data_IF_162981138453
#
_entry.id   IF_162981138453
#
_cell.length_a   1.000
_cell.length_b   1.000
_cell.length_c   1.000
_cell.angle_alpha   90.00
_cell.angle_beta   90.00
_cell.angle_gamma   90.00
#
_symmetry.space_group_name_H-M   'P 1'
#
loop_
_entity.id
_entity.type
_entity.pdbx_description
1 polymer ?
#
# COMPACT_ATOMS: atom_id res chain seq x y z
N UNK A 1 -16.72 61.47 26.84
CA UNK A 1 -16.32 60.42 27.31
C UNK A 1 -16.62 59.14 25.86
N UNK A 2 -14.70 59.42 24.92
CA UNK A 2 -14.81 58.83 23.54
C UNK A 2 -14.21 57.57 23.83
N UNK A 3 -14.69 56.61 23.22
CA UNK A 3 -14.31 54.73 23.54
C UNK A 3 -13.34 54.89 21.72
N UNK A 4 -12.42 54.63 21.94
CA UNK A 4 -11.69 54.80 21.20
C UNK A 4 -11.28 53.16 20.81
N UNK A 5 -11.96 52.23 19.80
CA UNK A 5 -11.69 51.04 19.17
C UNK A 5 -10.50 50.39 18.53
N UNK A 6 -9.46 50.10 19.14
CA UNK A 6 -8.71 49.55 18.49
C UNK A 6 -8.96 49.10 17.44
N UNK A 7 -8.43 48.75 16.11
CA UNK A 7 -8.96 47.46 15.07
C UNK A 7 -7.03 46.70 15.04
N UNK A 8 -6.92 45.90 15.95
CA UNK A 8 -5.91 45.14 15.44
C UNK A 8 -6.08 44.23 13.85
N UNK A 9 -5.09 44.92 13.09
CA UNK A 9 -4.76 44.63 12.11
C UNK A 9 -3.70 42.97 12.15
N UNK A 10 -3.75 42.06 12.35
CA UNK A 10 -3.06 40.72 11.52
C UNK A 10 -2.44 40.79 10.34
N UNK A 11 -1.33 41.24 10.11
CA UNK A 11 -0.43 41.00 9.05
C UNK A 11 -0.11 39.83 8.95
N UNK A 12 -1.05 38.72 8.16
CA UNK A 12 -0.23 37.44 7.55
C UNK A 12 0.62 38.04 6.69
N UNK A 13 2.16 37.85 7.23
CA UNK A 13 3.17 38.08 6.04
C UNK A 13 3.11 36.46 5.18
N UNK A 14 3.03 36.51 4.62
CA UNK A 14 3.01 35.35 3.26
C UNK A 14 5.00 35.16 3.34
N UNK A 15 5.17 34.32 3.97
CA UNK A 15 6.83 34.46 3.53
C UNK A 15 6.80 33.39 2.62
N UNK A 16 6.62 34.42 1.22
CA UNK A 16 7.32 34.17 -0.25
C UNK A 16 8.87 32.87 0.24
N UNK A 17 9.10 32.22 0.56
CA UNK A 17 10.34 31.12 0.63
C UNK A 17 10.33 31.18 -1.18
N UNK A 18 11.47 31.75 -1.42
CA UNK A 18 12.23 31.41 -2.59
C UNK A 18 13.13 30.67 -2.63
N UNK A 19 12.52 29.48 -3.80
CA UNK A 19 13.04 28.25 -4.20
C UNK A 19 14.08 27.93 -4.12
N UNK A 20 15.13 27.56 -3.68
CA UNK A 20 16.36 27.18 -4.09
C UNK A 20 16.57 26.22 -4.64
N UNK A 21 16.99 25.96 -6.14
CA UNK A 21 17.13 24.79 -6.32
C UNK A 21 17.77 23.53 -5.96
N UNK A 22 17.33 22.62 -5.92
CA UNK A 22 18.48 21.83 -5.30
C UNK A 22 19.66 21.53 -6.01
N UNK A 23 20.50 20.59 -5.34
CA UNK A 23 21.91 20.71 -6.35
C UNK A 23 21.83 19.70 -7.30
N UNK A 24 20.39 19.23 -7.78
CA UNK A 24 20.18 18.17 -8.85
C UNK A 24 19.50 18.96 -10.33
N UNK A 25 19.22 20.19 -9.64
CA UNK A 25 18.69 21.38 -11.21
C UNK A 25 16.66 20.87 -11.15
N UNK A 26 16.17 20.19 -10.08
CA UNK A 26 14.93 20.01 -9.88
C UNK A 26 14.48 20.70 -8.70
N UNK A 27 13.33 21.14 -9.19
CA UNK A 27 12.35 22.05 -7.90
C UNK A 27 12.04 21.04 -6.83
N UNK A 28 12.28 22.40 -5.75
CA UNK A 28 12.37 22.20 -4.34
C UNK A 28 11.39 21.15 -3.94
N UNK A 29 11.47 19.60 -2.97
CA UNK A 29 10.15 19.27 -2.60
C UNK A 29 9.38 20.22 -1.46
N UNK A 30 8.38 20.87 -1.12
CA UNK A 30 7.79 21.54 -0.22
C UNK A 30 6.81 20.32 0.69
N UNK A 31 6.98 20.78 2.49
CA UNK A 31 5.60 20.01 2.89
C UNK A 31 4.29 20.75 2.73
N UNK A 32 3.99 19.62 2.24
CA UNK A 32 1.90 20.43 2.14
C UNK A 32 1.68 21.15 3.16
N UNK A 33 1.08 22.25 2.27
CA UNK A 33 0.23 23.33 3.96
C UNK A 33 -1.00 22.37 4.46
N UNK A 34 -0.63 23.10 5.52
CA UNK A 34 -2.18 22.80 6.61
C UNK A 34 -2.95 23.76 7.11
N UNK A 35 -3.88 24.38 6.73
CA UNK A 35 -4.25 25.51 7.05
C UNK A 35 -4.78 25.60 8.87
N UNK A 36 -4.79 24.83 9.36
CA UNK A 36 -4.89 23.87 10.53
C UNK A 36 -4.19 23.42 11.06
N UNK A 37 -3.36 23.03 12.72
CA UNK A 37 -2.44 22.33 12.70
C UNK A 37 -3.75 20.97 13.31
N UNK A 38 -2.45 19.65 12.81
CA UNK A 38 -3.40 18.66 13.12
C UNK A 38 -2.42 17.84 14.35
N UNK A 39 -2.80 17.63 15.53
CA UNK A 39 -2.41 17.18 16.74
C UNK A 39 -2.09 15.44 15.91
N UNK A 40 -0.83 15.34 16.55
CA UNK A 40 -0.36 13.77 16.70
C UNK A 40 -1.41 12.92 17.44
N UNK A 41 -1.82 12.03 16.78
CA UNK A 41 -2.62 10.99 18.02
C UNK A 41 -1.78 10.24 18.55
N UNK A 42 -2.64 9.70 20.16
CA UNK A 42 -2.08 8.81 20.74
C UNK A 42 -1.73 7.67 20.43
N UNK A 43 -0.62 6.95 21.38
CA UNK A 43 -0.55 5.49 20.98
C UNK A 43 0.45 5.53 19.32
N UNK A 44 1.13 6.62 18.63
CA UNK A 44 1.59 6.52 17.59
C UNK A 44 3.19 6.52 18.00
N UNK A 45 3.83 5.72 17.35
CA UNK A 45 5.55 6.13 17.76
C UNK A 45 5.97 7.20 16.78
N UNK A 46 6.92 7.98 17.80
CA UNK A 46 7.51 9.20 17.60
C UNK A 46 9.11 8.96 16.32
N UNK A 47 9.67 7.82 17.27
CA UNK A 47 11.12 7.33 16.71
C UNK A 47 10.94 5.74 16.72
N UNK A 48 11.18 5.47 15.56
CA UNK A 48 11.61 4.18 15.03
C UNK A 48 13.01 3.05 15.13
N UNK A 49 12.78 3.19 16.66
CA UNK A 49 14.32 2.72 16.91
C UNK A 49 14.02 1.19 17.41
N UNK A 50 14.12 0.36 16.94
CA UNK A 50 14.00 -1.32 16.98
C UNK A 50 12.98 -1.51 17.89
N UNK A 51 11.81 -0.70 18.31
CA UNK A 51 11.10 -1.15 18.84
C UNK A 51 10.21 -2.23 19.12
N UNK A 52 9.49 -3.06 20.27
CA UNK A 52 8.78 -4.42 19.95
C UNK A 52 7.33 -3.74 18.79
N UNK A 53 7.63 -5.11 18.31
CA UNK A 53 6.62 -5.03 16.56
C UNK A 53 5.23 -5.13 18.00
N UNK A 54 4.20 -4.43 17.29
CA UNK A 54 2.65 -4.38 17.98
C UNK A 54 1.96 -5.69 17.49
N UNK A 55 1.55 -6.57 17.87
CA UNK A 55 0.49 -7.55 17.58
C UNK A 55 -0.46 -7.36 18.51
N UNK A 56 -1.56 -7.72 17.81
CA UNK A 56 -2.69 -7.18 18.27
C UNK A 56 -3.64 -8.53 17.68
N UNK A 57 -4.73 -8.67 17.50
CA UNK A 57 -6.18 -9.46 17.77
C UNK A 57 -6.97 -8.80 16.59
N UNK A 58 -7.57 -7.54 17.01
CA UNK A 58 -8.43 -7.07 16.74
C UNK A 58 -7.94 -5.43 16.70
N UNK A 59 -8.37 -4.59 15.76
CA UNK A 59 -8.45 -3.07 15.87
C UNK A 59 -9.74 -2.39 16.35
N UNK A 60 -9.69 -0.89 16.64
CA UNK A 60 -10.23 -0.05 16.70
C UNK A 60 -11.44 0.14 15.91
N UNK A 61 -12.86 0.72 15.19
CA UNK A 61 -13.21 0.79 14.04
C UNK A 61 -13.74 2.00 14.08
N UNK A 62 -13.11 3.01 15.07
CA UNK A 62 -13.63 4.40 15.20
C UNK A 62 -12.82 5.12 13.66
N UNK A 63 -13.94 5.43 12.93
CA UNK A 63 -13.66 6.14 11.43
C UNK A 63 -13.45 7.71 12.29
N UNK A 64 -12.47 8.34 11.10
CA UNK A 64 -12.09 9.90 11.40
C UNK A 64 -13.18 10.60 10.80
N UNK A 65 -13.49 12.03 11.94
CA UNK A 65 -14.71 13.14 11.25
C UNK A 65 -13.98 13.82 10.62
N UNK A 66 -14.81 14.77 9.86
CA UNK A 66 -14.46 16.06 9.19
C UNK A 66 -13.72 15.68 7.99
N UNK A 67 -13.68 14.27 7.19
CA UNK A 67 -13.31 14.61 6.41
C UNK A 67 -14.32 14.12 4.76
N UNK A 68 -13.73 14.04 3.63
CA UNK A 68 -15.18 13.77 2.64
C UNK A 68 -15.81 12.92 2.34
N UNK A 69 -16.96 12.59 1.85
CA UNK A 69 -17.72 11.59 1.52
C UNK A 69 -16.38 10.61 0.65
N UNK A 70 -16.01 9.14 1.73
CA UNK A 70 -15.16 8.27 0.93
C UNK A 70 -15.72 7.47 -0.43
N UNK A 71 -15.09 7.42 -1.00
CA UNK A 71 -14.90 7.20 -2.33
C UNK A 71 -15.39 8.02 -3.20
N UNK A 72 -15.25 9.27 -3.37
CA UNK A 72 -15.93 10.07 -4.15
C UNK A 72 -15.11 10.81 -4.23
N UNK A 73 -15.06 11.60 -5.22
CA UNK A 73 -13.67 12.60 -5.78
C UNK A 73 -13.99 14.01 -5.07
N UNK A 74 -12.84 14.24 -4.10
CA UNK A 74 -13.49 15.18 -3.06
C UNK A 74 -13.77 16.99 -3.80
N UNK A 75 -14.36 17.34 -3.12
CA UNK A 75 -15.15 18.86 -3.35
C UNK A 75 -13.75 19.89 -3.56
N UNK A 76 -13.90 20.76 -4.70
CA UNK A 76 -12.10 21.62 -5.19
C UNK A 76 -12.92 22.75 -4.63
N UNK A 77 -13.55 22.86 -4.27
CA UNK A 77 -14.20 24.32 -3.60
C UNK A 77 -14.20 24.46 -2.02
N UNK A 78 -13.56 23.83 -0.98
CA UNK A 78 -13.27 23.53 -0.02
C UNK A 78 -11.83 24.88 0.68
N UNK A 79 -11.84 25.19 1.36
CA UNK A 79 -10.83 26.33 1.57
C UNK A 79 -9.59 25.77 1.90
N UNK A 80 -9.25 24.80 2.50
CA UNK A 80 -8.32 23.72 2.54
C UNK A 80 -7.79 23.66 1.23
N UNK A 81 -8.61 22.91 0.52
CA UNK A 81 -7.88 22.20 -1.00
C UNK A 81 -7.61 23.74 -2.34
N UNK A 82 -7.94 24.59 -1.64
CA UNK A 82 -8.08 26.09 -2.46
C UNK A 82 -6.47 27.23 -2.18
N UNK A 83 -6.43 26.65 -0.59
CA UNK A 83 -4.98 26.81 -0.02
C UNK A 83 -3.79 26.42 -0.96
N UNK A 84 -4.15 24.77 -0.84
CA UNK A 84 -3.21 24.02 -1.66
C UNK A 84 -2.76 24.49 -3.11
N UNK A 85 -4.01 24.54 -3.71
CA UNK A 85 -3.74 25.10 -4.86
C UNK A 85 -3.34 26.50 -5.38
N UNK A 86 -3.70 26.92 -4.47
CA UNK A 86 -2.77 28.61 -4.71
C UNK A 86 -1.71 28.71 -4.35
N UNK A 87 -1.08 27.90 -3.86
CA UNK A 87 -0.14 27.84 -3.58
C UNK A 87 1.28 26.66 -4.63
N UNK A 88 1.05 26.24 -5.05
CA UNK A 88 1.49 25.75 -6.58
C UNK A 88 1.99 26.52 -7.55
N UNK A 89 3.25 27.00 -8.02
CA UNK A 89 3.55 27.06 -9.41
C UNK A 89 3.14 26.35 -10.85
N UNK A 90 1.99 27.05 -11.08
CA UNK A 90 1.26 26.59 -12.05
C UNK A 90 2.19 26.61 -13.86
N UNK A 91 2.98 27.69 -13.65
CA UNK A 91 3.96 27.86 -14.81
C UNK A 91 5.15 26.82 -14.66
N UNK A 92 4.81 25.60 -13.93
CA UNK A 92 5.82 24.36 -13.45
C UNK A 92 4.97 23.13 -13.73
N UNK A 93 3.80 23.57 -14.55
CA UNK A 93 2.70 22.22 -14.29
C UNK A 93 2.70 21.88 -16.10
N UNK A 94 3.11 21.24 -16.62
CA UNK A 94 2.67 20.86 -17.85
C UNK A 94 1.26 21.02 -18.20
N UNK A 95 0.94 21.16 -19.68
CA UNK A 95 -0.21 21.67 -20.08
C UNK A 95 -0.64 20.24 -20.63
N UNK A 96 -0.70 18.71 -20.44
CA UNK A 96 -0.88 17.61 -20.36
C UNK A 96 -3.07 17.60 -20.92
N UNK A 97 -3.33 17.09 -21.48
CA UNK A 97 -4.29 17.22 -21.43
C UNK A 97 -5.51 16.39 -20.71
N UNK A 98 -6.18 16.72 -20.47
CA UNK A 98 -7.03 15.83 -19.31
C UNK A 98 -7.77 14.72 -20.28
N UNK A 99 -7.49 13.39 -19.55
CA UNK A 99 -7.69 11.77 -20.52
C UNK A 99 -9.32 11.83 -20.40
N UNK A 100 -9.80 10.46 -21.15
CA UNK A 100 -11.33 10.15 -21.07
C UNK A 100 -10.96 8.21 -20.86
N UNK A 101 -11.36 8.01 -20.35
CA UNK A 101 -11.53 6.26 -20.32
C UNK A 101 -12.63 6.26 -21.12
N UNK A 102 -12.19 5.15 -22.19
CA UNK A 102 -13.01 4.47 -23.54
C UNK A 102 -13.94 3.28 -22.82
N UNK A 103 -15.28 2.86 -23.42
CA UNK A 103 -15.86 1.93 -23.55
C UNK A 103 -14.75 0.71 -22.95
N UNK A 104 -13.61 0.44 -23.39
CA UNK A 104 -12.58 -1.13 -23.35
C UNK A 104 -11.33 -0.70 -22.65
N UNK A 105 -11.98 0.25 -21.64
CA UNK A 105 -11.07 0.89 -20.26
C UNK A 105 -9.70 1.52 -21.15
N UNK A 106 -9.42 1.83 -22.09
CA UNK A 106 -8.22 2.36 -22.99
C UNK A 106 -8.22 4.25 -22.29
N UNK A 107 -7.41 4.94 -22.45
CA UNK A 107 -7.26 6.08 -22.00
C UNK A 107 -7.47 6.76 -23.47
N UNK A 108 -7.85 8.00 -23.50
CA UNK A 108 -7.68 9.28 -24.91
C UNK A 108 -7.59 10.31 -24.43
N UNK A 109 -6.67 11.37 -24.83
CA UNK A 109 -5.88 10.48 -26.37
C UNK A 109 -5.17 9.44 -25.23
N UNK A 110 -4.20 8.61 -26.28
CA UNK A 110 -3.00 7.74 -26.14
C UNK A 110 -2.02 7.98 -26.69
N UNK A 111 -0.92 7.67 -26.28
CA UNK A 111 0.04 7.67 -27.04
C UNK A 111 0.55 5.76 -27.19
N UNK A 112 1.27 5.79 -28.78
CA UNK A 112 2.16 4.46 -28.74
C UNK A 112 4.24 4.31 -27.92
N UNK A 113 4.42 5.45 -27.48
CA UNK A 113 5.42 5.42 -27.16
C UNK A 113 6.42 6.40 -28.07
N UNK A 114 6.02 6.53 -29.49
CA UNK A 114 6.94 6.99 -30.54
C UNK A 114 6.92 8.76 -30.25
N UNK A 115 5.73 9.00 -29.83
CA UNK A 115 5.78 10.41 -29.28
C UNK A 115 4.98 10.69 -28.35
N UNK A 116 5.77 10.46 -27.63
CA UNK A 116 4.65 10.43 -25.86
C UNK A 116 5.46 12.14 -25.16
N UNK A 117 4.27 12.88 -25.17
CA UNK A 117 5.21 14.38 -25.11
C UNK A 117 5.00 14.42 -23.63
N UNK A 118 4.38 13.63 -22.79
CA UNK A 118 4.05 13.93 -20.88
C UNK A 118 4.47 12.86 -20.43
N UNK A 119 4.77 11.90 -20.72
CA UNK A 119 5.46 10.60 -20.32
C UNK A 119 4.15 9.85 -19.59
N UNK A 120 3.56 9.32 -20.33
CA UNK A 120 2.40 8.35 -19.86
C UNK A 120 2.61 7.19 -19.57
N UNK A 121 2.73 6.85 -18.05
CA UNK A 121 2.79 5.37 -17.50
C UNK A 121 2.03 4.27 -18.15
N UNK A 122 1.15 4.87 -17.93
CA UNK A 122 -0.19 3.84 -18.19
C UNK A 122 -0.35 3.61 -19.80
N UNK A 123 0.20 4.25 -20.34
CA UNK A 123 0.37 4.13 -22.27
C UNK A 123 1.66 3.58 -22.51
N UNK A 124 3.03 4.02 -21.87
CA UNK A 124 4.54 3.47 -22.60
C UNK A 124 5.31 2.94 -21.54
N UNK A 125 4.87 3.08 -20.37
CA UNK A 125 6.04 2.34 -18.91
C UNK A 125 6.55 3.94 -18.68
N UNK A 126 6.60 4.89 -19.62
CA UNK A 126 7.29 5.88 -19.05
C UNK A 126 8.09 6.42 -17.50
N UNK A 127 9.09 6.11 -17.08
CA UNK A 127 9.47 6.89 -15.96
C UNK A 127 10.22 7.88 -15.72
N UNK A 128 10.91 8.77 -16.95
CA UNK A 128 11.56 9.53 -16.66
C UNK A 128 11.01 10.99 -17.11
N UNK A 129 10.28 12.01 -16.37
CA UNK A 129 9.75 13.00 -16.95
C UNK A 129 10.41 13.52 -18.09
N UNK A 130 9.22 14.34 -19.41
CA UNK A 130 9.97 15.03 -20.21
C UNK A 130 10.84 16.17 -19.69
N UNK A 131 9.98 16.72 -18.33
CA UNK A 131 10.49 18.05 -17.70
C UNK A 131 12.04 18.11 -17.17
N UNK A 132 12.75 18.36 -17.35
CA UNK A 132 14.04 18.30 -16.62
C UNK A 132 14.00 18.84 -15.27
N UNK A 133 12.98 19.46 -14.80
CA UNK A 133 13.13 19.86 -13.27
C UNK A 133 12.41 18.95 -12.16
N UNK A 134 11.75 17.93 -12.89
CA UNK A 134 11.22 16.84 -12.05
C UNK A 134 12.50 15.53 -12.12
N UNK A 135 12.54 15.30 -10.75
CA UNK A 135 13.03 14.00 -10.98
C UNK A 135 12.66 12.53 -11.77
N UNK A 136 13.24 11.50 -12.00
CA UNK A 136 12.32 10.34 -12.75
C UNK A 136 11.79 9.62 -11.54
N UNK A 137 10.67 8.80 -11.68
CA UNK A 137 10.08 8.48 -10.52
C UNK A 137 10.87 6.99 -10.11
N UNK A 138 10.90 6.41 -9.00
CA UNK A 138 10.87 5.53 -8.52
C UNK A 138 10.35 3.86 -8.86
N UNK A 139 11.01 3.36 -9.88
CA UNK A 139 10.27 2.11 -10.13
C UNK A 139 11.14 0.73 -9.84
N UNK A 140 12.13 0.74 -9.66
CA UNK A 140 12.80 -0.66 -9.39
C UNK A 140 14.17 0.34 -8.33
N UNK A 141 14.35 -1.46 -7.42
CA UNK A 141 15.91 -1.33 -6.53
C UNK A 141 16.91 -1.55 -7.27
N UNK A 142 17.58 -0.09 -7.07
CA UNK A 142 18.82 0.43 -8.00
C UNK A 142 19.85 -1.34 -7.98
N UNK A 143 20.11 -1.59 -6.61
CA UNK A 143 20.64 -2.75 -6.39
C UNK A 143 20.19 -4.12 -6.54
N UNK A 144 21.04 -4.87 -7.26
CA UNK A 144 20.50 -6.87 -7.21
C UNK A 144 20.52 -7.19 -6.68
N UNK A 145 19.53 -8.30 -6.37
CA UNK A 145 19.41 -9.06 -4.85
C UNK A 145 18.39 -8.34 -4.31
N UNK A 146 17.86 -6.92 -4.29
CA UNK A 146 17.31 -6.58 -3.49
C UNK A 146 15.62 -6.67 -3.91
N UNK A 147 14.30 -6.69 -2.81
CA UNK A 147 13.44 -6.76 -3.55
C UNK A 147 12.58 -5.68 -2.45
N UNK A 148 12.05 -4.82 -3.03
CA UNK A 148 11.10 -3.59 -2.53
C UNK A 148 9.85 -3.88 -2.41
N UNK A 149 9.23 -4.19 -1.14
CA UNK A 149 8.22 -4.90 -0.81
C UNK A 149 7.22 -3.81 -0.34
N UNK A 150 6.53 -3.60 -1.39
CA UNK A 150 4.84 -2.86 -1.66
C UNK A 150 3.46 -3.50 -1.67
N UNK A 151 2.24 -3.08 -0.92
CA UNK A 151 1.24 -3.29 -0.97
C UNK A 151 0.33 -1.99 -1.34
N UNK A 152 -0.51 -2.55 -2.17
CA UNK A 152 -1.88 -1.36 -2.69
C UNK A 152 -2.83 -1.47 -2.06
N UNK A 153 -3.78 -0.05 -1.96
CA UNK A 153 -5.05 -0.41 -2.18
C UNK A 153 -5.81 -0.09 -0.27
N UNK A 154 -4.84 -0.27 0.88
CA UNK A 154 -4.98 -0.54 2.14
C UNK A 154 -5.38 1.14 2.79
N UNK A 155 -5.61 1.09 3.83
CA UNK A 155 -5.72 0.02 5.30
C UNK A 155 -6.82 -0.61 4.86
N UNK A 156 -7.16 -1.93 5.27
CA UNK A 156 -8.48 -2.49 5.73
C UNK A 156 -8.49 -2.67 7.27
N UNK A 157 -9.79 -3.47 7.95
CA UNK A 157 -10.18 -3.52 9.10
C UNK A 157 -11.26 -4.90 9.23
N UNK A 158 -10.31 -5.94 10.11
CA UNK A 158 -11.96 -7.03 10.70
C UNK A 158 -12.74 -6.13 10.55
N UNK A 159 -14.09 -6.38 10.02
CA UNK A 159 -15.32 -5.99 10.30
C UNK A 159 -15.89 -7.15 11.31
N UNK A 160 -16.64 -6.61 12.37
CA UNK A 160 -17.04 -7.12 13.78
C UNK A 160 -18.09 -8.85 13.35
N UNK A 161 -18.69 -8.48 12.02
CA UNK A 161 -20.05 -9.27 11.91
C UNK A 161 -19.63 -10.47 11.19
N UNK A 162 -19.58 -11.77 11.35
CA UNK A 162 -19.77 -13.02 10.51
C UNK A 162 -20.07 -12.94 9.64
N UNK A 163 -21.31 -12.23 9.30
CA UNK A 163 -22.40 -12.40 8.52
C UNK A 163 -22.66 -12.06 6.92
N UNK A 164 -21.46 -10.95 7.19
CA UNK A 164 -21.25 -10.23 5.63
C UNK A 164 -20.05 -10.72 5.34
N UNK A 165 -20.21 -11.40 4.00
CA UNK A 165 -19.24 -11.56 3.39
C UNK A 165 -17.94 -11.02 3.14
N UNK A 166 -18.20 -9.88 2.49
CA UNK A 166 -17.42 -8.88 2.63
C UNK A 166 -16.08 -8.98 4.07
N UNK A 167 -16.84 -8.69 4.80
CA UNK A 167 -16.03 -8.60 6.12
C UNK A 167 -15.35 -10.07 6.48
N UNK A 168 -16.11 -10.86 5.60
CA UNK A 168 -14.62 -12.20 6.42
C UNK A 168 -13.41 -12.14 5.19
N UNK A 169 -13.76 -10.88 4.09
CA UNK A 169 -12.21 -11.10 3.15
C UNK A 169 -11.50 -10.16 4.09
N UNK A 170 -12.26 -8.82 4.63
CA UNK A 170 -11.58 -8.20 5.17
C UNK A 170 -10.21 -8.70 6.26
N UNK A 171 -11.32 -8.99 6.80
CA UNK A 171 -10.40 -9.58 8.15
C UNK A 171 -9.01 -10.60 7.92
N UNK A 172 -8.48 -10.81 6.67
CA UNK A 172 -7.38 -11.53 6.49
C UNK A 172 -6.42 -10.56 5.95
N UNK A 173 -7.25 -9.03 5.64
CA UNK A 173 -5.90 -7.52 5.58
C UNK A 173 -5.45 -6.95 6.38
N UNK A 174 -5.57 -7.18 7.36
CA UNK A 174 -5.78 -6.48 8.76
C UNK A 174 -6.41 -6.86 10.18
N UNK A 175 -5.91 -6.71 11.34
CA UNK A 175 -4.66 -6.75 11.64
C UNK A 175 -3.27 -8.10 10.88
N UNK A 176 -3.56 -9.28 10.52
CA UNK A 176 -3.02 -10.22 10.06
C UNK A 176 -1.83 -9.80 9.01
N UNK A 177 -1.63 -8.98 8.04
CA UNK A 177 -0.39 -8.69 7.26
C UNK A 177 0.50 -8.13 8.35
N UNK A 178 -0.16 -7.18 8.72
CA UNK A 178 1.11 -6.01 9.71
C UNK A 178 1.24 -6.74 10.71
N UNK A 179 0.45 -7.85 11.43
CA UNK A 179 1.32 -8.81 12.44
C UNK A 179 2.03 -9.78 11.82
N UNK A 180 2.32 -10.35 10.82
CA UNK A 180 2.77 -11.00 10.02
C UNK A 180 4.42 -10.30 9.44
N UNK A 181 4.12 -8.89 8.99
CA UNK A 181 5.89 -8.53 8.81
C UNK A 181 6.38 -7.82 10.21
N UNK A 182 5.53 -7.88 10.93
CA UNK A 182 6.30 -7.45 12.36
C UNK A 182 6.69 -8.40 13.37
N UNK A 183 6.01 -9.72 13.02
CA UNK A 183 6.54 -11.09 13.47
C UNK A 183 7.90 -10.97 12.70
N UNK A 184 8.09 -11.16 11.97
CA UNK A 184 9.28 -11.48 10.95
C UNK A 184 10.13 -10.64 10.20
N UNK A 185 9.92 -9.10 10.86
CA UNK A 185 10.89 -7.57 10.78
C UNK A 185 11.15 -7.82 9.71
N UNK A 186 9.92 -8.24 8.38
CA UNK A 186 9.70 -7.07 7.62
C UNK A 186 9.04 -5.78 7.67
N UNK A 187 9.36 -5.39 6.64
CA UNK A 187 8.88 -3.43 6.33
C UNK A 187 8.58 -3.13 5.08
N UNK A 188 7.36 -3.23 4.48
CA UNK A 188 6.97 -2.42 3.29
C UNK A 188 6.43 -1.17 2.78
N UNK A 189 6.02 -0.43 1.72
CA UNK A 189 5.86 0.48 1.19
C UNK A 189 4.30 0.07 1.13
N UNK A 190 3.80 1.08 1.78
CA UNK A 190 2.28 0.87 1.88
C UNK A 190 1.16 2.06 1.06
N UNK A 191 0.91 1.67 0.22
CA UNK A 191 -0.22 3.16 -0.89
C UNK A 191 -1.25 2.81 -0.20
N UNK A 192 -1.56 4.23 0.37
CA UNK A 192 -2.79 3.99 1.39
C UNK A 192 -3.66 4.69 0.84
N UNK A 193 -5.25 4.25 0.23
CA UNK A 193 -6.33 4.98 -0.26
C UNK A 193 -6.69 6.12 1.12
N UNK A 194 -6.73 7.17 0.79
CA UNK A 194 -7.52 8.03 1.58
C UNK A 194 -8.66 7.91 2.42
N UNK A 195 -9.41 7.79 1.82
CA UNK A 195 -11.25 7.35 1.93
C UNK A 195 -10.50 5.97 3.27
N UNK A 196 -10.10 5.08 3.18
CA UNK A 196 -9.58 3.57 3.74
C UNK A 196 -9.35 4.05 4.90
N UNK A 197 -8.28 5.06 4.87
CA UNK A 197 -7.56 5.45 6.49
C UNK A 197 -8.21 6.39 7.06
N UNK A 198 -9.25 7.02 6.57
CA UNK A 198 -10.59 7.82 6.86
C UNK A 198 -11.06 6.76 7.96
N UNK A 199 -11.64 5.59 6.84
CA UNK A 199 -12.50 4.46 7.61
C UNK A 199 -11.86 4.00 8.51
N UNK A 200 -10.00 3.51 8.33
CA UNK A 200 -9.59 2.51 9.58
C UNK A 200 -8.23 3.16 9.50
N UNK A 201 -8.45 3.71 10.58
CA UNK A 201 -7.10 4.89 10.91
C UNK A 201 -6.30 4.03 11.84
N UNK A 202 -6.73 2.67 12.83
CA UNK A 202 -6.60 2.08 13.42
C UNK A 202 -5.30 1.65 13.21
N UNK A 203 -5.55 0.70 11.85
CA UNK A 203 -4.47 0.16 11.06
C UNK A 203 -3.67 0.49 10.36
N UNK A 204 -3.90 2.16 10.07
CA UNK A 204 -2.76 3.06 9.51
C UNK A 204 -1.60 2.81 10.92
N UNK A 205 -2.32 3.40 11.62
CA UNK A 205 -1.32 3.63 13.17
C UNK A 205 -0.49 2.26 13.32
N UNK A 206 -1.55 0.70 13.25
CA UNK A 206 -0.77 -0.08 13.55
C UNK A 206 0.55 -0.63 12.70
N UNK A 207 -0.05 -0.15 11.08
CA UNK A 207 1.04 -0.38 9.91
C UNK A 207 2.92 0.25 10.41
N UNK A 208 2.12 1.83 10.73
CA UNK A 208 3.24 2.61 11.17
C UNK A 208 4.03 1.91 12.29
N UNK A 209 3.28 1.74 13.42
CA UNK A 209 4.20 1.14 14.87
C UNK A 209 4.70 0.24 13.86
N UNK A 210 4.73 -1.02 13.21
CA UNK A 210 5.26 -1.99 12.69
C UNK A 210 6.28 -2.01 11.92
N UNK A 211 6.33 -0.39 11.64
CA UNK A 211 7.81 0.06 10.75
C UNK A 211 7.83 -0.09 9.41
N UNK A 212 6.23 -0.03 9.27
CA UNK A 212 5.59 -0.03 7.33
C UNK A 212 6.12 1.54 7.05
N UNK A 213 6.56 1.58 5.76
CA UNK A 213 6.27 3.34 5.42
C UNK A 213 5.01 3.15 4.35
N UNK A 214 4.29 4.77 5.46
CA UNK A 214 2.98 5.05 4.63
C UNK A 214 3.33 5.91 3.73
N UNK A 215 2.45 5.45 1.84
CA UNK A 215 2.95 6.11 1.04
C UNK A 215 0.96 6.67 0.83
N UNK A 216 1.08 7.53 -0.11
CA UNK A 216 -0.47 8.27 -0.50
C UNK A 216 -0.58 7.38 -2.32
N UNK A 217 -2.44 6.74 -1.83
CA UNK A 217 -2.58 6.13 -2.81
C UNK A 217 -4.29 6.79 -3.09
N UNK A 218 -4.16 8.40 -3.35
CA UNK A 218 -5.17 9.14 -3.74
C UNK A 218 -6.30 8.92 -3.05
N UNK A 219 -7.39 9.75 -2.99
CA UNK A 219 -8.58 9.56 -1.81
C UNK A 219 -9.29 8.91 -2.27
N UNK A 220 -9.88 8.90 -3.42
CA UNK A 220 -11.03 7.83 -4.40
C UNK A 220 -10.53 6.90 -5.34
N UNK A 221 -9.11 6.79 -5.94
CA UNK A 221 -8.70 5.40 -6.49
C UNK A 221 -9.21 5.73 -7.64
N UNK A 222 -9.36 7.37 -8.16
CA UNK A 222 -9.79 7.20 -9.69
C UNK A 222 -8.41 7.42 -10.56
N UNK A 223 -8.11 7.17 -11.78
CA UNK A 223 -6.93 7.06 -12.65
C UNK A 223 -6.80 8.78 -12.93
N UNK A 224 -5.52 9.28 -12.62
CA UNK A 224 -4.71 10.69 -12.31
C UNK A 224 -4.86 11.40 -13.45
N UNK A 225 -4.56 10.71 -14.42
CA UNK A 225 -4.59 11.69 -15.86
C UNK A 225 -6.15 12.12 -16.32
N UNK A 226 -6.68 11.08 -16.11
CA UNK A 226 -8.53 11.71 -16.12
C UNK A 226 -9.12 13.00 -15.46
N UNK A 227 -8.64 13.29 -14.01
CA UNK A 227 -9.04 14.21 -13.41
C UNK A 227 -8.33 15.73 -13.86
N UNK A 228 -9.24 17.00 -13.47
CA UNK A 228 -9.01 18.23 -13.60
C UNK A 228 -7.54 18.54 -12.51
N UNK A 229 -6.51 19.71 -12.50
CA UNK A 229 -5.52 19.89 -11.75
C UNK A 229 -6.03 20.12 -10.22
N UNK A 230 -7.47 20.92 -10.58
CA UNK A 230 -8.15 20.61 -8.63
C UNK A 230 -8.59 19.45 -8.38
N UNK A 231 -8.86 18.45 -8.60
CA UNK A 231 -9.37 17.37 -8.69
C UNK A 231 -8.25 16.45 -8.16
N UNK A 232 -7.34 16.58 -8.90
CA UNK A 232 -5.53 16.09 -8.68
C UNK A 232 -5.37 17.10 -7.49
N UNK A 233 -5.50 17.89 -6.84
CA UNK A 233 -4.70 18.40 -5.42
C UNK A 233 -5.67 18.37 -4.62
N UNK A 234 -7.15 17.66 -4.43
CA UNK A 234 -8.03 17.55 -3.78
C UNK A 234 -8.03 16.07 -3.25
N UNK A 235 -7.46 15.14 -4.37
CA UNK A 235 -7.13 13.80 -4.12
C UNK A 235 -5.96 13.64 -3.28
N UNK A 236 -5.11 14.09 -3.59
CA UNK A 236 -3.87 14.12 -2.77
C UNK A 236 -3.77 14.60 -1.59
N UNK A 237 -4.76 15.91 -1.27
CA UNK A 237 -4.61 16.75 -0.29
C UNK A 237 -5.52 16.36 1.00
N UNK A 238 -6.17 15.51 0.49
CA UNK A 238 -7.48 14.69 1.68
C UNK A 238 -6.81 13.37 2.27
N UNK A 239 -6.36 12.77 1.42
CA UNK A 239 -5.27 11.41 1.21
C UNK A 239 -3.78 12.12 2.53
N UNK A 240 -3.18 12.99 2.36
CA UNK A 240 -2.00 13.38 3.10
C UNK A 240 -2.53 13.74 4.47
N UNK A 241 -3.78 14.36 4.24
CA UNK A 241 -4.98 14.62 5.41
C UNK A 241 -4.57 13.32 6.82
N UNK A 242 -5.44 13.00 5.50
CA UNK A 242 -6.50 11.46 6.06
C UNK A 242 -4.79 10.70 6.80
N UNK A 243 -3.73 10.54 6.37
CA UNK A 243 -2.90 9.79 6.98
C UNK A 243 -1.87 10.79 7.90
N UNK A 244 -2.01 11.56 8.02
CA UNK A 244 -1.38 12.38 9.03
C UNK A 244 -2.42 12.91 10.09
N UNK A 245 -3.41 12.55 10.06
CA UNK A 245 -4.75 12.69 11.21
C UNK A 245 -4.51 11.81 11.73
N UNK A 246 -4.60 10.14 11.31
CA UNK A 246 -4.82 8.70 11.99
C UNK A 246 -3.03 8.79 12.48
N UNK A 247 -2.24 9.13 11.78
CA UNK A 247 -0.63 8.56 12.14
C UNK A 247 0.15 9.87 12.76
N UNK A 248 -0.15 10.80 12.69
CA UNK A 248 0.84 12.47 13.00
C UNK A 248 1.86 12.51 11.78
N UNK A 249 2.10 11.24 11.06
CA UNK A 249 3.12 11.39 9.70
C UNK A 249 3.05 12.23 8.47
N UNK A 250 3.70 12.88 8.36
CA UNK A 250 3.03 13.12 6.56
C UNK A 250 3.82 12.65 5.48
N UNK A 251 3.59 11.50 4.61
CA UNK A 251 3.89 11.26 3.53
C UNK A 251 4.79 12.20 2.54
N UNK A 252 5.96 11.53 1.86
CA UNK A 252 6.70 12.23 1.34
C UNK A 252 7.03 11.43 -0.03
N UNK A 253 5.88 10.16 0.01
CA UNK A 253 5.66 9.42 -1.33
C UNK A 253 4.12 9.13 -1.49
N UNK A 254 4.15 8.79 -3.11
CA UNK A 254 2.94 8.31 -3.45
C UNK A 254 2.75 7.09 -4.76
N UNK A 255 1.61 6.58 -4.75
CA UNK A 255 1.70 6.05 -6.52
C UNK A 255 0.19 6.27 -6.76
N UNK A 256 0.51 6.53 -8.05
CA UNK A 256 -0.93 7.02 -8.79
C UNK A 256 -1.87 5.67 -8.70
N UNK A 257 -3.31 5.40 -8.98
CA UNK A 257 -4.11 4.43 -9.17
C UNK A 257 -4.05 4.34 -10.55
N UNK A 258 -3.60 2.75 -10.52
CA UNK A 258 -3.38 1.61 -11.88
C UNK A 258 -2.44 2.42 -12.86
N UNK A 259 -0.95 3.00 -11.88
CA UNK A 259 -0.06 3.56 -12.71
C UNK A 259 -0.26 4.43 -13.42
N UNK A 260 -1.54 5.00 -13.84
CA UNK A 260 -2.11 6.19 -14.36
C UNK A 260 -1.65 7.55 -14.09
N UNK A 261 -0.21 8.09 -14.35
CA UNK A 261 0.54 9.22 -14.09
C UNK A 261 0.90 9.96 -15.62
N UNK A 262 1.21 11.46 -15.60
CA UNK A 262 1.65 12.32 -16.52
C UNK A 262 2.30 13.13 -15.74
N UNK A 263 3.39 14.26 -16.29
CA UNK A 263 4.00 15.28 -16.32
C UNK A 263 3.08 16.04 -15.54
N UNK A 264 2.10 16.47 -15.91
CA UNK A 264 1.18 17.12 -15.44
C UNK A 264 0.75 17.19 -13.43
N UNK A 265 0.56 15.65 -13.81
CA UNK A 265 0.13 14.85 -11.92
C UNK A 265 1.73 14.65 -11.83
N UNK A 266 2.61 14.35 -12.10
CA UNK A 266 3.74 14.14 -11.87
C UNK A 266 4.06 16.00 -11.13
N UNK A 267 4.41 16.94 -11.49
CA UNK A 267 4.71 17.95 -11.41
C UNK A 267 3.60 18.43 -10.39
N UNK A 268 2.27 18.43 -10.20
CA UNK A 268 1.00 18.79 -9.39
C UNK A 268 1.75 18.09 -7.42
N UNK A 269 2.00 16.87 -7.63
CA UNK A 269 2.35 15.93 -6.94
C UNK A 269 3.31 16.30 -6.07
N UNK A 270 4.73 16.16 -6.70
CA UNK A 270 5.98 17.10 -6.50
C UNK A 270 5.99 18.33 -5.75
N UNK A 271 5.36 18.82 -6.67
CA UNK A 271 5.02 20.08 -5.54
C UNK A 271 4.39 20.21 -4.17
N UNK A 272 3.68 19.36 -4.18
CA UNK A 272 2.72 19.01 -2.75
C UNK A 272 3.74 17.67 -1.74
N UNK A 273 4.93 17.94 -2.50
CA UNK A 273 6.10 17.46 -1.68
C UNK A 273 5.68 15.77 -2.21
N UNK A 274 5.40 14.73 -2.99
CA UNK A 274 5.31 13.68 -2.93
C UNK A 274 6.13 12.71 -3.84
N UNK A 275 6.68 12.56 -3.83
CA UNK A 275 7.61 11.13 -4.70
C UNK A 275 6.97 10.33 -5.44
N UNK A 276 6.96 10.60 -6.07
CA UNK A 276 6.58 9.16 -7.54
C UNK A 276 6.87 8.20 -7.33
N UNK A 277 6.44 6.61 -6.59
CA UNK A 277 6.68 5.25 -6.97
C UNK A 277 5.76 4.22 -7.58
N UNK A 278 6.66 4.08 -8.77
CA UNK A 278 6.04 2.96 -9.57
C UNK A 278 6.62 1.84 -9.37
N UNK A 279 6.61 0.33 -10.28
CA UNK A 279 7.27 -1.02 -10.42
C UNK A 279 7.85 -1.31 -11.24
N UNK A 280 8.14 -2.01 -11.29
CA UNK A 280 9.11 -3.11 -12.33
C UNK A 280 8.52 -4.85 -12.71
N UNK A 281 7.98 -5.50 -11.99
CA UNK A 281 7.46 -6.25 -11.68
C UNK A 281 5.99 -6.02 -10.92
N UNK A 282 4.97 -6.78 -11.64
CA UNK A 282 3.46 -6.83 -11.16
C UNK A 282 2.88 -8.12 -10.99
N UNK A 283 2.17 -8.47 -9.64
CA UNK A 283 1.84 -9.78 -9.59
C UNK A 283 0.22 -9.65 -10.40
N UNK A 284 0.03 -8.96 -10.52
CA UNK A 284 -1.77 -9.32 -10.83
C UNK A 284 -2.32 -9.87 -10.37
N UNK A 285 -2.10 -9.25 -8.63
CA UNK A 285 -2.78 -10.22 -7.63
C UNK A 285 -4.10 -9.84 -7.23
N UNK A 286 -4.46 -8.46 -7.74
CA UNK A 286 -6.00 -7.82 -7.68
C UNK A 286 -7.13 -9.05 -8.81
N UNK A 287 -6.34 -9.27 -9.58
CA UNK A 287 -7.33 -10.58 -10.29
C UNK A 287 -7.83 -11.54 -9.98
N UNK A 288 -6.98 -12.14 -8.84
CA UNK A 288 -7.34 -13.26 -8.68
C UNK A 288 -8.51 -13.34 -8.52
N UNK A 289 -9.47 -15.00 -8.29
CA UNK A 289 -10.51 -14.86 -8.04
C UNK A 289 -11.02 -14.94 -6.28
N UNK A 290 -11.65 -13.81 -6.36
CA UNK A 290 -12.38 -13.22 -5.15
C UNK A 290 -13.48 -13.42 -5.35
N UNK A 291 -14.32 -13.92 -4.20
CA UNK A 291 -16.20 -14.17 -3.62
C UNK A 291 -16.44 -12.27 -4.17
N UNK A 292 -16.24 -11.36 -4.06
CA UNK A 292 -16.20 -10.25 -3.72
C UNK A 292 -15.80 -9.44 -5.33
N UNK A 293 -14.60 -9.80 -5.75
CA UNK A 293 -14.05 -8.82 -6.85
C UNK A 293 -14.29 -9.59 -7.94
N UNK A 294 -14.88 -10.86 -7.63
CA UNK A 294 -14.38 -11.75 -9.79
C UNK A 294 -13.49 -11.48 -10.47
N UNK A 295 -12.57 -11.50 -9.71
CA UNK A 295 -11.06 -11.84 -10.60
C UNK A 295 -11.13 -12.84 -10.72
N UNK A 296 -10.15 -13.01 -12.65
CA UNK A 296 -10.61 -14.32 -13.27
C UNK A 296 -8.79 -15.22 -13.01
N UNK A 297 -7.70 -14.61 -12.67
CA UNK A 297 -6.62 -14.28 -12.87
C UNK A 297 -6.44 -15.91 -12.14
N UNK A 298 -5.94 -17.11 -12.60
CA UNK A 298 -5.79 -18.46 -11.49
C UNK A 298 -4.66 -18.04 -10.79
N UNK A 299 -4.76 -18.29 -9.62
CA UNK A 299 -3.29 -17.72 -8.58
C UNK A 299 -2.09 -18.89 -8.88
N UNK A 300 -2.32 -19.90 -9.47
CA UNK A 300 -0.99 -20.59 -10.05
C UNK A 300 -0.30 -19.76 -11.29
N UNK A 301 -0.69 -18.46 -12.11
CA UNK A 301 -0.29 -17.86 -12.76
C UNK A 301 0.53 -16.64 -11.70
N UNK A 302 0.05 -16.26 -10.95
CA UNK A 302 0.83 -15.16 -9.86
C UNK A 302 1.84 -16.04 -9.21
N UNK A 303 1.77 -17.52 -8.88
CA UNK A 303 2.67 -18.00 -8.40
C UNK A 303 3.83 -18.06 -9.23
N UNK A 304 3.61 -18.65 -10.92
CA UNK A 304 4.63 -18.53 -11.94
C UNK A 304 4.92 -17.30 -11.80
N UNK A 305 4.67 -16.13 -11.72
CA UNK A 305 5.46 -14.95 -11.13
C UNK A 305 5.99 -14.65 -10.61
N UNK A 306 6.43 -14.94 -9.09
CA UNK A 306 7.23 -15.49 -7.97
C UNK A 306 8.40 -16.18 -8.42
N UNK A 307 8.19 -17.60 -8.78
CA UNK A 307 8.83 -18.47 -9.44
C UNK A 307 9.86 -17.95 -10.58
N UNK A 308 9.04 -17.35 -11.40
CA UNK A 308 10.17 -16.72 -12.45
C UNK A 308 11.20 -15.73 -12.29
N UNK A 309 10.51 -15.03 -11.48
CA UNK A 309 11.49 -13.88 -10.59
C UNK A 309 12.47 -14.30 -9.84
N UNK A 310 12.27 -15.18 -9.01
CA UNK A 310 13.40 -15.95 -8.09
C UNK A 310 14.57 -16.82 -8.86
N UNK A 311 13.97 -17.29 -10.26
CA UNK A 311 14.95 -18.04 -11.27
C UNK A 311 15.56 -17.12 -11.83
N UNK A 312 14.80 -16.37 -12.33
CA UNK A 312 15.87 -14.95 -12.91
C UNK A 312 16.98 -14.54 -11.75
N UNK A 313 16.37 -14.55 -10.54
CA UNK A 313 17.42 -13.71 -9.75
C UNK A 313 18.53 -14.86 -9.58
N UNK A 314 18.62 -15.79 -8.99
CA UNK A 314 18.93 -17.20 -8.90
C UNK A 314 20.28 -17.34 -10.09
N UNK A 315 19.66 -17.19 -11.53
CA UNK A 315 20.42 -17.45 -12.44
C UNK A 315 20.97 -15.94 -13.11
N UNK A 316 21.23 -15.18 -12.28
CA UNK A 316 22.02 -13.72 -12.30
C UNK A 316 21.39 -13.55 -13.49
N UNK A 317 20.61 -13.58 -13.96
CA UNK A 317 19.69 -12.81 -15.36
C UNK A 317 19.32 -11.47 -15.13
N UNK A 318 18.54 -10.66 -13.70
CA UNK A 318 18.27 -9.84 -13.71
C UNK A 318 19.11 -8.45 -13.25
N UNK A 319 18.90 -6.88 -14.14
CA UNK A 319 19.94 -6.01 -14.33
C UNK A 319 19.85 -5.19 -12.94
N UNK A 320 18.84 -5.22 -12.38
CA UNK A 320 18.72 -4.38 -11.09
C UNK A 320 17.63 -4.94 -9.52
N UNK A 321 17.14 -4.77 -8.76
CA UNK A 321 16.43 -5.37 -8.34
C UNK A 321 14.72 -5.00 -8.51
N UNK A 322 14.21 -5.85 -7.84
CA UNK A 322 12.45 -5.47 -7.83
C UNK A 322 12.29 -4.87 -6.92
N UNK A 323 10.95 -4.01 -7.85
CA UNK A 323 10.21 -3.02 -7.30
C UNK A 323 8.48 -3.68 -7.01
N UNK A 324 7.69 -4.25 -6.72
CA UNK A 324 7.14 -5.49 -7.18
C UNK A 324 5.64 -4.22 -6.57
N UNK A 325 4.85 -4.62 -7.32
CA UNK A 325 3.37 -4.37 -7.23
C UNK A 325 2.44 -5.65 -6.32
N UNK A 326 1.61 -5.53 -5.50
CA UNK A 326 0.84 -6.59 -4.68
C UNK A 326 -0.26 -5.49 -3.93
N UNK A 327 -0.77 -6.23 -3.59
CA UNK A 327 -2.16 -5.43 -3.08
C UNK A 327 -2.55 -6.34 -1.91
N UNK A 328 -3.14 -5.56 -0.65
CA UNK A 328 -3.40 -6.20 0.72
C UNK A 328 -5.23 -5.92 0.59
N UNK A 329 -5.29 -6.48 -0.35
CA UNK A 329 -7.31 -6.44 -0.41
C UNK A 329 -8.29 -6.90 0.20
N UNK A 330 -7.65 -8.15 0.25
CA UNK A 330 -8.57 -9.36 0.66
C UNK A 330 -7.92 -10.62 1.01
N UNK A 331 -8.51 -12.03 1.47
CA UNK A 331 -7.69 -13.39 2.23
C UNK A 331 -6.90 -13.40 0.80
N UNK A 332 -7.16 -13.59 -0.43
CA UNK A 332 -6.16 -13.94 -1.61
C UNK A 332 -4.95 -13.75 -1.67
N UNK A 333 -4.75 -11.83 -1.76
CA UNK A 333 -3.87 -11.05 -1.96
C UNK A 333 -2.39 -11.60 -0.77
N UNK A 334 -3.23 -11.79 0.55
CA UNK A 334 -2.72 -11.54 1.93
C UNK A 334 -1.98 -12.72 2.08
N UNK A 335 -2.73 -14.38 1.50
CA UNK A 335 -2.20 -14.68 1.96
C UNK A 335 -1.19 -15.82 0.87
N UNK A 336 -1.47 -14.99 -0.74
CA UNK A 336 -0.28 -15.04 -1.58
C UNK A 336 1.50 -14.44 -1.00
N UNK A 337 1.25 -13.56 -0.65
CA UNK A 337 2.03 -12.91 -0.27
C UNK A 337 2.90 -13.44 0.93
N UNK A 338 2.07 -13.78 1.84
CA UNK A 338 2.95 -14.50 3.31
C UNK A 338 3.32 -16.00 2.74
N UNK A 339 3.09 -16.46 1.59
CA UNK A 339 3.18 -17.91 1.35
C UNK A 339 4.80 -18.12 0.66
N UNK A 340 4.82 -16.70 -0.46
CA UNK A 340 6.07 -16.51 -1.25
C UNK A 340 6.92 -15.71 0.06
N UNK A 341 7.04 -14.69 0.58
CA UNK A 341 7.87 -13.76 1.67
C UNK A 341 8.72 -14.42 2.03
N UNK A 342 8.58 -16.31 2.59
CA UNK A 342 9.53 -16.81 3.36
C UNK A 342 10.51 -17.54 2.31
N UNK A 343 9.98 -18.09 0.92
CA UNK A 343 10.68 -18.32 -0.08
C UNK A 343 11.54 -16.72 -0.81
N UNK A 344 11.32 -16.10 -1.01
CA UNK A 344 11.87 -14.31 -1.33
C UNK A 344 12.75 -14.20 -0.62
N UNK A 345 12.73 -14.33 1.10
CA UNK A 345 13.85 -14.09 1.55
C UNK A 345 15.07 -14.64 1.75
N UNK A 346 15.09 -15.98 1.06
CA UNK A 346 15.85 -16.95 0.51
C UNK A 346 17.20 -16.65 -0.56
N UNK A 347 16.44 -15.61 -1.37
CA UNK A 347 16.79 -15.08 -2.42
C UNK A 347 17.09 -13.69 -2.86
N UNK A 348 16.20 -13.14 -2.02
CA UNK A 348 16.34 -11.39 -2.11
C UNK A 348 16.60 -10.83 -0.61
N UNK A 349 17.51 -9.84 -0.80
CA UNK A 349 17.30 -8.96 0.87
C UNK A 349 15.80 -8.13 0.19
N UNK A 350 14.62 -8.73 1.25
CA UNK A 350 13.56 -8.15 1.20
C UNK A 350 13.77 -6.55 2.26
N UNK A 351 13.08 -5.36 1.73
CA UNK A 351 13.12 -4.03 2.43
C UNK A 351 11.79 -3.22 1.77
N UNK A 352 11.60 -2.04 2.19
CA UNK A 352 10.74 -1.40 1.41
C UNK A 352 11.46 -0.79 0.39
N UNK A 353 10.63 -0.47 -0.35
CA UNK A 353 10.66 0.41 -1.60
C UNK A 353 11.46 1.21 -1.35
N UNK A 354 10.75 2.30 -0.64
CA UNK A 354 11.92 3.51 -0.38
C UNK A 354 13.69 3.53 0.31
N UNK A 355 13.17 2.31 1.22
CA UNK A 355 14.59 2.19 2.01
C UNK A 355 15.89 1.32 0.76
N UNK A 356 15.06 0.75 -0.27
CA UNK A 356 15.71 -0.20 -1.69
C UNK A 356 16.30 1.61 -2.68
N UNK A 357 15.56 2.42 -2.51
CA UNK A 357 16.02 3.67 -2.88
C UNK A 357 16.88 4.82 -2.14
N UNK A 358 17.45 3.90 -1.18
CA UNK A 358 18.43 5.13 -0.22
C UNK A 358 17.80 6.37 0.65
N UNK A 359 16.41 5.91 0.06
CA UNK A 359 15.33 7.37 0.73
C UNK A 359 14.80 6.91 2.95
N UNK A 360 16.08 7.48 3.22
CA UNK A 360 16.23 6.87 4.70
C UNK A 360 14.72 8.18 5.69
N UNK A 361 14.31 9.10 4.93
CA UNK A 361 13.34 10.11 5.44
C UNK A 361 11.82 10.68 4.56
N UNK A 362 10.87 9.27 5.08
CA UNK A 362 9.94 9.12 4.32
C UNK A 362 9.47 10.45 4.27
N UNK A 363 8.90 10.70 5.81
CA UNK A 363 7.96 11.54 6.03
C UNK A 363 8.61 13.16 6.63
N UNK A 364 8.18 14.39 6.28
CA UNK A 364 8.38 15.66 6.58
C UNK A 364 8.62 15.90 8.30
N UNK A 365 8.10 15.23 8.72
CA UNK A 365 8.78 15.32 10.19
C UNK A 365 10.30 14.73 9.95
N UNK A 366 10.79 15.16 10.86
CA UNK A 366 12.32 15.18 10.97
C UNK A 366 12.66 14.55 12.35
N UNK A 367 11.79 14.14 13.14
CA UNK A 367 12.14 13.32 14.55
C UNK A 367 11.42 11.98 14.58
N UNK A 368 10.82 11.94 13.17
CA UNK A 368 10.64 10.06 12.92
C UNK A 368 12.03 9.68 12.49
N UNK A 369 12.39 9.52 13.51
CA UNK A 369 13.37 7.82 12.95
C UNK A 369 12.81 6.52 12.84
N UNK A 370 13.61 6.26 10.93
CA UNK A 370 13.01 5.37 10.35
C UNK A 370 13.95 4.13 10.43
N UNK A 371 13.83 2.61 10.91
CA UNK A 371 14.57 1.97 10.43
C UNK A 371 15.83 1.82 9.06
N UNK A 372 16.41 2.28 9.33
CA UNK A 372 17.66 2.08 8.16
C UNK A 372 18.24 0.46 8.04
N UNK A 373 17.52 0.11 6.67
CA UNK A 373 17.63 -1.17 6.19
C UNK A 373 18.91 -1.94 5.61
N UNK A 374 19.95 -1.19 5.39
CA UNK A 374 20.91 -1.86 4.70
C UNK A 374 21.81 -3.01 6.36
N UNK A 375 21.18 -3.32 7.07
CA UNK A 375 21.60 -4.11 8.20
C UNK A 375 22.98 -3.92 9.19
N UNK A 376 23.35 -1.91 8.81
CA UNK A 376 23.59 -1.76 9.65
C UNK A 376 22.77 -0.88 10.75
N UNK A 377 22.37 -1.45 11.76
CA UNK A 377 21.70 -1.17 12.67
C UNK A 377 23.07 -0.29 13.45
N UNK A 378 22.80 1.28 13.43
CA UNK A 378 23.95 1.71 14.27
C UNK A 378 23.48 1.94 15.77
N UNK A 379 24.30 1.23 16.17
CA UNK A 379 24.09 0.77 17.73
C UNK A 379 24.43 1.74 18.36
N UNK A 380 23.54 2.36 19.03
CA UNK A 380 24.19 3.39 20.19
C UNK A 380 23.87 2.52 21.38
N UNK A 381 24.39 1.76 21.95
CA UNK A 381 24.74 1.20 22.49
C UNK A 381 24.65 1.64 24.00
N UNK A 382 23.58 1.93 24.74
CA UNK A 382 23.44 2.30 26.22
C UNK A 382 23.06 0.74 26.77
N UNK A 383 24.26 -0.08 27.15
CA UNK A 383 24.38 -0.89 28.02
C UNK A 383 23.50 -0.49 29.16
N UNK A 384 22.05 -1.74 29.15
CA UNK A 384 22.04 -2.22 30.85
C UNK A 384 21.98 -3.51 30.73
N UNK A 385 22.89 -3.97 31.60
CA UNK A 385 23.11 -5.75 31.83
C UNK A 385 21.75 -5.85 33.04
N UNK A 386 20.78 -6.72 32.34
CA UNK A 386 19.86 -7.40 33.32
C UNK A 386 20.64 -9.30 33.10
N UNK A 387 20.59 -9.76 33.89
CA UNK A 387 20.83 -11.35 34.12
C UNK A 387 19.39 -11.72 34.05
N UNK A 388 19.65 -12.98 32.92
CA UNK A 388 18.35 -13.50 32.85
C UNK A 388 19.12 -15.02 33.29
N UNK A 389 18.27 -15.90 34.64
CA UNK A 389 18.78 -16.83 34.58
C UNK A 389 17.89 -17.92 33.91
N UNK A 390 18.75 -18.72 33.22
CA UNK A 390 18.11 -19.72 32.20
C UNK A 390 17.77 -21.35 32.63
N UNK A 391 16.44 -21.39 32.66
CA UNK A 391 15.69 -22.66 33.45
C UNK A 391 15.59 -23.38 32.10
N UNK A 392 15.84 -24.78 32.16
CA UNK A 392 16.06 -25.78 31.07
C UNK A 392 14.77 -26.29 31.13
N UNK A 393 13.70 -26.31 30.51
CA UNK A 393 12.69 -26.88 30.39
C UNK A 393 12.78 -28.37 29.38
N UNK A 394 12.75 -29.51 30.82
CA UNK A 394 12.95 -30.90 29.32
C UNK A 394 11.48 -30.80 28.70
N UNK A 395 11.33 -30.71 27.54
CA UNK A 395 10.10 -31.04 27.06
C UNK A 395 9.91 -32.91 26.29
N UNK A 396 8.90 -33.21 27.32
CA UNK A 396 8.28 -34.75 27.11
C UNK A 396 7.96 -34.69 25.39
N UNK A 397 8.02 -35.83 24.41
CA UNK A 397 7.67 -35.87 23.01
C UNK A 397 6.25 -36.04 23.40
N UNK A 398 5.06 -35.24 22.75
CA UNK A 398 3.75 -35.38 22.75
C UNK A 398 3.25 -35.89 21.32
N UNK A 399 2.70 -37.11 21.42
CA UNK A 399 1.98 -37.56 20.07
C UNK A 399 1.63 -36.05 19.08
N UNK A 400 2.27 -36.07 18.06
CA UNK A 400 1.41 -35.05 16.76
C UNK A 400 0.10 -35.81 16.61
N UNK A 401 -1.31 -35.13 16.86
CA UNK A 401 -2.56 -34.92 16.46
C UNK A 401 -2.64 -35.48 14.92
N UNK A 402 -3.56 -36.44 14.13
CA UNK A 402 -3.47 -37.27 13.27
C UNK A 402 -4.30 -36.01 12.15
N UNK A 403 -4.07 -34.91 11.62
CA UNK A 403 -4.54 -33.82 10.72
C UNK A 403 -5.21 -34.49 9.31
N UNK A 404 -6.26 -34.25 8.87
CA UNK A 404 -6.98 -33.96 7.84
C UNK A 404 -5.92 -33.87 6.58
N UNK A 405 -5.78 -34.61 5.88
CA UNK A 405 -4.92 -34.58 4.22
C UNK A 405 -6.16 -34.48 3.34
N UNK A 406 -6.25 -34.01 2.36
CA UNK A 406 -7.10 -33.85 1.42
C UNK A 406 -7.01 -32.59 0.64
N UNK A 407 -8.25 -32.24 -0.48
CA UNK A 407 -7.70 -31.15 -1.50
C UNK A 407 -7.43 -29.88 -0.86
N UNK A 408 -7.87 -29.65 0.47
CA UNK A 408 -7.64 -28.56 1.49
C UNK A 408 -6.45 -28.66 1.76
N UNK A 409 -5.70 -27.52 2.40
CA UNK A 409 -4.78 -27.13 3.40
C UNK A 409 -3.26 -27.00 2.76
N UNK A 410 -2.41 -27.97 2.72
CA UNK A 410 -1.16 -28.23 2.34
C UNK A 410 -0.48 -27.64 1.18
N UNK A 411 -0.37 -26.54 0.94
CA UNK A 411 -0.01 -25.85 -0.11
C UNK A 411 -1.12 -25.11 -1.10
N UNK A 412 -2.33 -25.08 -0.21
CA UNK A 412 -3.55 -24.66 -0.75
C UNK A 412 -4.08 -23.39 -0.50
N UNK A 413 -3.74 -23.36 0.88
CA UNK A 413 -3.93 -22.15 1.60
C UNK A 413 -5.30 -21.71 1.83
N UNK A 414 -6.67 -22.79 1.55
CA UNK A 414 -7.45 -22.67 2.30
C UNK A 414 -7.94 -24.19 3.02
N UNK A 415 -6.96 -24.01 4.18
CA UNK A 415 -7.28 -25.56 5.04
C UNK A 415 -8.16 -24.68 6.20
N UNK A 416 -9.56 -25.86 5.88
CA UNK A 416 -10.54 -25.76 7.21
C UNK A 416 -9.98 -26.07 8.39
N UNK A 417 -10.54 -26.33 9.47
CA UNK A 417 -10.49 -26.57 10.63
C UNK A 417 -10.26 -28.18 10.62
N UNK A 418 -8.93 -28.74 11.39
CA UNK A 418 -8.33 -29.90 10.90
C UNK A 418 -7.54 -30.33 10.12
N UNK A 419 -7.88 -29.94 9.18
CA UNK A 419 -7.02 -29.93 7.88
C UNK A 419 -5.22 -29.89 8.12
N UNK A 420 -4.23 -30.79 7.45
CA UNK A 420 -3.10 -30.49 7.79
C UNK A 420 -2.38 -29.34 7.55
N UNK A 421 -1.27 -28.39 7.88
CA UNK A 421 -0.75 -27.44 7.24
C UNK A 421 0.56 -27.62 8.05
N UNK A 422 1.85 -27.04 6.73
CA UNK A 422 2.66 -27.09 7.80
C UNK A 422 3.09 -25.48 7.95
N UNK A 423 2.26 -24.46 7.24
CA UNK A 423 2.33 -22.91 8.52
C UNK A 423 1.43 -22.25 8.04
N UNK A 424 1.01 -20.84 8.25
CA UNK A 424 -0.26 -19.91 8.10
C UNK A 424 -0.65 -20.01 6.64
N UNK A 425 0.23 -20.17 5.76
CA UNK A 425 -0.31 -19.99 4.31
C UNK A 425 -1.37 -21.16 3.70
N UNK A 426 -1.27 -22.27 4.68
CA UNK A 426 -2.05 -23.52 4.44
C UNK A 426 -3.78 -23.41 4.45
N UNK A 427 -3.70 -22.61 5.84
CA UNK A 427 -5.11 -22.46 6.50
C UNK A 427 -5.70 -20.96 6.21
N UNK A 428 -7.02 -20.85 5.95
CA UNK A 428 -8.30 -20.40 6.00
C UNK A 428 -7.80 -19.03 7.05
N UNK A 429 -7.35 -19.86 8.74
CA UNK A 429 -6.98 -19.36 10.08
C UNK A 429 -5.77 -19.88 10.04
N UNK A 430 -5.22 -20.12 11.26
CA UNK A 430 -4.08 -20.29 11.71
C UNK A 430 -3.70 -21.87 11.99
N UNK A 431 -2.54 -21.98 11.45
CA UNK A 431 -1.72 -23.27 11.39
C UNK A 431 -1.44 -23.59 12.89
N UNK A 432 -2.12 -24.56 14.00
CA UNK A 432 -1.43 -24.89 15.48
C UNK A 432 -1.11 -26.15 15.05
N UNK A 433 -0.01 -26.14 15.60
CA UNK A 433 0.60 -27.78 16.12
C UNK A 433 0.68 -28.95 14.45
N UNK A 434 0.37 -27.86 13.55
CA UNK A 434 0.21 -28.85 12.13
C UNK A 434 -1.20 -28.82 11.67
N UNK A 435 -2.36 -28.50 12.30
CA UNK A 435 -3.15 -28.45 12.06
C UNK A 435 -3.74 -27.01 12.14
N UNK A 436 -4.84 -26.75 10.51
CA UNK A 436 -5.42 -25.82 10.29
C UNK A 436 -6.68 -25.60 11.83
N UNK A 437 -6.94 -24.47 12.55
CA UNK A 437 -7.79 -24.37 13.72
C UNK A 437 -9.12 -23.23 13.41
N UNK A 438 -9.26 -23.10 12.16
CA UNK A 438 -10.14 -22.29 11.37
C UNK A 438 -11.73 -23.15 11.50
N UNK A 439 -12.67 -22.22 10.47
CA UNK A 439 -14.08 -22.92 10.29
C UNK A 439 -14.19 -24.03 10.04
N UNK A 440 -15.18 -24.30 10.07
CA UNK A 440 -15.61 -26.25 10.08
C UNK A 440 -15.83 -26.22 8.28
N UNK A 441 -15.32 -27.09 7.45
CA UNK A 441 -15.76 -27.44 6.07
C UNK A 441 -17.07 -28.09 6.41
N UNK A 442 -18.19 -27.42 6.03
CA UNK A 442 -19.65 -27.78 5.82
C UNK A 442 -19.91 -28.53 4.62
N UNK A 443 -19.16 -28.27 3.71
CA UNK A 443 -19.18 -28.95 1.98
C UNK A 443 -19.31 -30.87 2.48
N UNK A 444 -18.44 -31.16 3.45
CA UNK A 444 -18.34 -32.26 3.31
C UNK A 444 -19.46 -33.56 3.70
N UNK A 445 -20.26 -33.66 2.96
CA UNK A 445 -21.86 -34.59 2.78
C UNK A 445 -22.38 -34.40 2.05
N UNK A 446 -22.02 -35.51 0.67
CA UNK A 446 -22.76 -36.51 -0.05
C UNK A 446 -22.30 -36.38 -1.14
N UNK A 447 -21.71 -37.65 -1.45
CA UNK A 447 -21.21 -38.50 -2.40
C UNK A 447 -22.80 -38.92 -3.27
N UNK A 448 -22.95 -38.40 -4.33
CA UNK A 448 -23.88 -39.01 -4.88
C UNK A 448 -23.74 -38.24 -6.37
N UNK A 449 -22.88 -39.85 -7.10
CA UNK A 449 -22.94 -40.10 -8.35
C UNK A 449 -23.92 -39.38 -9.31
N UNK A 450 -24.29 -38.10 -10.31
CA UNK A 450 -24.98 -38.15 -11.15
C UNK A 450 -24.06 -37.65 -12.72
N UNK A 451 -23.57 -38.50 -13.38
CA UNK A 451 -22.93 -38.10 -15.04
C UNK A 451 -24.14 -37.00 -15.59
N UNK A 452 -23.67 -35.65 -15.81
CA UNK A 452 -24.57 -35.31 -16.82
C UNK A 452 -23.53 -34.75 -17.78
N UNK A 453 -23.65 -34.85 -18.75
CA UNK A 453 -23.28 -34.53 -20.41
C UNK A 453 -22.80 -33.30 -20.65
N UNK A 454 -21.70 -32.76 -21.58
CA UNK A 454 -21.39 -31.44 -21.90
C UNK A 454 -22.31 -30.98 -22.96
N UNK A 455 -23.03 -29.81 -22.74
CA UNK A 455 -23.20 -29.10 -24.13
C UNK A 455 -22.63 -27.64 -23.75
N UNK A 456 -21.32 -27.45 -25.11
CA UNK A 456 -20.63 -26.29 -25.22
C UNK A 456 -21.39 -24.92 -25.45
N UNK A 457 -21.67 -24.30 -24.71
CA UNK A 457 -22.38 -22.92 -25.05
C UNK A 457 -20.92 -21.68 -24.70
N UNK A 458 -20.31 -21.28 -25.88
CA UNK A 458 -19.71 -20.48 -26.06
C UNK A 458 -20.25 -19.32 -26.00
N UNK A 459 -20.30 -18.28 -24.74
CA UNK A 459 -20.86 -16.99 -24.56
C UNK A 459 -19.35 -15.82 -24.75
N UNK A 460 -19.29 -15.09 -25.59
CA UNK A 460 -18.22 -13.97 -24.85
C UNK A 460 -18.56 -12.88 -24.65
N UNK A 461 -18.20 -12.82 -23.23
CA UNK A 461 -18.75 -11.83 -22.42
C UNK A 461 -17.33 -10.86 -22.81
N UNK A 462 -17.97 -9.57 -22.57
CA UNK A 462 -17.43 -8.44 -22.85
C UNK A 462 -17.16 -8.09 -21.00
N UNK A 463 -16.21 -7.44 -21.32
CA UNK A 463 -15.60 -7.51 -19.49
C UNK A 463 -15.80 -6.06 -19.30
N UNK A 464 -16.80 -5.71 -18.56
CA UNK A 464 -17.20 -4.33 -17.79
C UNK A 464 -16.52 -3.78 -16.84
N UNK A 465 -15.42 -3.26 -17.23
CA UNK A 465 -14.44 -2.45 -16.17
C UNK A 465 -14.75 -1.62 -15.19
N UNK A 466 -16.34 -1.41 -14.62
CA UNK A 466 -17.11 -1.08 -13.91
C UNK A 466 -18.00 -1.49 -12.47
N UNK A 467 -17.26 -2.04 -12.09
CA UNK A 467 -17.53 -2.46 -10.67
C UNK A 467 -17.08 -2.74 -9.42
N UNK A 468 -15.80 -1.18 -9.40
CA UNK A 468 -15.19 -1.26 -7.68
C UNK A 468 -16.45 -0.11 -7.21
N UNK A 469 -17.20 0.20 -7.37
CA UNK A 469 -17.78 1.19 -6.36
C UNK A 469 -19.39 0.26 -5.79
N UNK A 470 -19.03 0.45 -4.67
CA UNK A 470 -20.85 0.44 -3.97
C UNK A 470 -19.94 -0.58 -2.81
N UNK A 471 -19.52 -1.06 -1.84
CA UNK A 471 -20.48 -1.07 -0.47
C UNK A 471 -19.60 0.12 0.31
#
# INVERSE_FOLDING_TARGET
MFISKSIILFSIAAQAYAATSTSNGYLPQVSPVFPSSIPTPSGVVTSYNDGPYEIVSELDTAALTGFPTVWKIPSTTSSEVKAVYNSIDWSKVPKAPVRKIKSDGSFSPSTDGSDDPYCYWSDTNCVKPKVSYLPPDLYECPTKGYWGLTYDDGPFNKVSTDEDYASAENRYAEPALYNYLGKNQLHASLFYIGSNVATYPAAARLALNNGNTLCVHTWSHNPMTTLTNAEIVAELYWSIKAIKTATGVTPKCWRPPQGDVDDRVRSIAWQMGLRNVLWNEDTDDWDMPDPMNGGSLPSKTVDKYFQTWINAQKAGKLKTGILVLEHELNRMTVNMTMHWLPVIQKTFKVVSALSCNGITQPYWETDFVYPVVDGTATTTTKSTTTKTSTTTTTTTATESPTCISGSYGLGNGDGYKGYCCKDQSDCLDDCIKGQCNGSVNTKTTTKTSTKKTSTKKTSTKKMDYYSFCCC
#
